data_IF_133281061543
#
_entry.id   IF_133281061543
#
_cell.length_a   1.000
_cell.length_b   1.000
_cell.length_c   1.000
_cell.angle_alpha   90.00
_cell.angle_beta   90.00
_cell.angle_gamma   90.00
#
_symmetry.space_group_name_H-M   'P 1'
#
loop_
_entity.id
_entity.type
_entity.pdbx_description
1 polymer ?
#
# COMPACT_ATOMS: atom_id res chain seq x y z
N UNK A 1 -20.40 -56.36 1.90
CA UNK A 1 -19.99 -57.03 0.44
C UNK A 1 -19.42 -56.73 -0.64
N UNK A 2 -18.04 -57.29 -1.02
CA UNK A 2 -17.52 -56.99 -2.13
C UNK A 2 -18.13 -56.40 -3.05
N UNK A 3 -17.99 -55.19 -2.77
CA UNK A 3 -18.81 -54.28 -4.40
C UNK A 3 -17.82 -54.58 -5.74
N UNK A 4 -18.38 -55.35 -6.73
CA UNK A 4 -18.30 -55.63 -8.01
C UNK A 4 -17.89 -54.41 -9.03
N UNK A 5 -16.94 -54.22 -9.18
CA UNK A 5 -16.62 -52.78 -9.95
C UNK A 5 -16.98 -53.14 -11.70
N UNK A 6 -17.75 -51.93 -11.89
CA UNK A 6 -17.68 -52.32 -13.47
C UNK A 6 -16.49 -52.52 -14.32
N UNK A 7 -16.14 -53.27 -15.31
CA UNK A 7 -14.69 -53.57 -15.66
C UNK A 7 -14.99 -53.37 -17.41
N UNK A 8 -14.48 -52.18 -17.78
CA UNK A 8 -14.58 -52.12 -19.32
C UNK A 8 -13.90 -53.49 -20.00
N UNK A 9 -14.50 -53.76 -21.31
CA UNK A 9 -14.00 -55.13 -21.61
C UNK A 9 -14.11 -54.84 -23.39
N UNK A 10 -13.52 -55.43 -24.03
CA UNK A 10 -13.70 -55.46 -25.48
C UNK A 10 -14.45 -56.30 -26.24
N UNK A 11 -15.99 -56.02 -27.00
CA UNK A 11 -17.10 -56.42 -27.10
C UNK A 11 -16.60 -57.93 -28.30
N UNK A 12 -15.03 -58.34 -28.22
CA UNK A 12 -14.90 -59.39 -29.38
C UNK A 12 -15.98 -60.76 -28.63
N UNK A 13 -15.92 -60.95 -27.45
CA UNK A 13 -16.98 -62.31 -26.49
C UNK A 13 -18.09 -61.92 -26.28
N UNK A 14 -18.91 -60.62 -27.11
CA UNK A 14 -20.74 -60.63 -26.84
C UNK A 14 -20.65 -59.72 -28.06
N UNK A 15 -19.80 -59.95 -29.31
CA UNK A 15 -19.77 -59.23 -30.77
C UNK A 15 -21.83 -60.32 -30.89
N UNK A 16 -22.67 -58.94 -31.74
CA UNK A 16 -24.02 -59.25 -32.08
C UNK A 16 -24.59 -59.35 -30.94
N UNK A 17 -24.48 -59.08 -29.79
CA UNK A 17 -25.61 -58.89 -28.90
C UNK A 17 -25.79 -57.09 -28.34
N UNK A 18 -27.27 -56.83 -28.21
CA UNK A 18 -27.59 -55.39 -28.18
C UNK A 18 -27.16 -54.65 -27.02
N UNK A 19 -26.92 -53.51 -27.48
CA UNK A 19 -26.65 -52.76 -26.44
C UNK A 19 -28.27 -52.28 -25.49
N UNK A 20 -28.05 -52.47 -24.40
CA UNK A 20 -29.54 -52.07 -23.27
C UNK A 20 -29.86 -50.39 -23.66
N UNK A 21 -29.50 -49.52 -24.38
CA UNK A 21 -29.48 -48.24 -24.15
C UNK A 21 -29.99 -47.91 -25.71
N UNK A 22 -29.53 -47.93 -26.80
CA UNK A 22 -29.61 -47.89 -27.94
C UNK A 22 -29.68 -49.05 -28.97
N UNK A 23 -30.25 -50.25 -28.23
CA UNK A 23 -30.87 -51.77 -29.06
C UNK A 23 -29.58 -51.95 -30.33
N UNK A 24 -28.60 -51.20 -30.85
CA UNK A 24 -27.84 -52.08 -31.73
C UNK A 24 -26.81 -52.84 -30.87
N UNK A 25 -26.53 -53.79 -32.15
CA UNK A 25 -25.38 -54.54 -31.66
C UNK A 25 -24.37 -54.06 -31.69
N UNK A 26 -24.09 -54.90 -30.30
CA UNK A 26 -21.90 -54.49 -30.44
C UNK A 26 -21.00 -55.36 -31.12
N UNK A 27 -20.04 -54.81 -31.77
CA UNK A 27 -19.20 -55.50 -32.50
C UNK A 27 -18.06 -55.80 -31.68
N UNK A 28 -16.99 -56.28 -32.37
CA UNK A 28 -16.13 -57.08 -31.80
C UNK A 28 -14.66 -56.30 -31.54
N UNK A 29 -14.99 -55.13 -31.67
CA UNK A 29 -13.80 -53.85 -31.34
C UNK A 29 -14.60 -52.69 -30.47
N UNK A 30 -16.06 -52.80 -30.56
CA UNK A 30 -16.41 -51.54 -29.37
C UNK A 30 -16.01 -52.30 -27.72
N UNK A 31 -15.47 -51.00 -27.56
CA UNK A 31 -15.48 -51.04 -26.02
C UNK A 31 -16.93 -51.53 -25.07
N UNK A 32 -17.16 -52.25 -24.35
CA UNK A 32 -18.03 -52.49 -23.77
C UNK A 32 -18.07 -52.48 -21.93
N UNK A 33 -19.25 -52.24 -21.36
CA UNK A 33 -19.54 -52.11 -20.08
C UNK A 33 -20.92 -53.69 -19.56
N UNK A 34 -20.63 -54.48 -19.04
CA UNK A 34 -21.62 -55.58 -18.98
C UNK A 34 -21.59 -54.64 -17.11
N UNK A 35 -23.06 -54.50 -16.78
CA UNK A 35 -23.55 -54.55 -15.81
C UNK A 35 -23.52 -55.47 -14.45
N UNK A 36 -22.69 -54.84 -13.65
CA UNK A 36 -22.10 -56.02 -12.53
C UNK A 36 -23.29 -56.32 -11.56
N UNK A 37 -24.43 -55.50 -11.56
CA UNK A 37 -25.84 -56.03 -11.07
C UNK A 37 -26.62 -56.75 -11.58
N UNK A 38 -26.57 -56.24 -13.21
CA UNK A 38 -27.80 -57.04 -13.99
C UNK A 38 -27.37 -58.06 -15.24
N UNK A 39 -26.05 -57.76 -15.42
CA UNK A 39 -25.43 -58.45 -16.62
C UNK A 39 -25.79 -57.98 -17.51
N UNK A 40 -26.34 -56.69 -17.94
CA UNK A 40 -26.73 -55.97 -18.99
C UNK A 40 -25.39 -55.43 -19.43
N UNK A 41 -25.45 -55.20 -21.15
CA UNK A 41 -24.65 -55.37 -22.13
C UNK A 41 -25.16 -53.82 -22.73
N UNK A 42 -23.62 -52.74 -22.68
CA UNK A 42 -23.53 -51.81 -22.47
C UNK A 42 -22.58 -51.25 -23.76
N UNK A 43 -22.27 -50.46 -24.55
CA UNK A 43 -21.51 -49.69 -25.05
C UNK A 43 -21.04 -48.71 -23.87
N UNK A 44 -19.86 -48.37 -24.01
CA UNK A 44 -18.98 -47.86 -23.09
C UNK A 44 -19.60 -46.08 -23.00
N UNK A 45 -20.44 -45.37 -24.16
CA UNK A 45 -20.11 -44.45 -24.64
C UNK A 45 -21.78 -44.08 -24.13
N UNK A 46 -22.69 -45.34 -24.46
CA UNK A 46 -23.94 -45.37 -23.98
C UNK A 46 -24.49 -44.97 -22.35
N UNK A 47 -23.07 -45.85 -21.98
CA UNK A 47 -23.31 -46.38 -20.54
C UNK A 47 -23.31 -44.77 -19.33
N UNK A 48 -22.19 -44.44 -20.26
CA UNK A 48 -21.56 -42.98 -19.50
C UNK A 48 -22.90 -41.62 -19.70
N UNK A 49 -23.20 -41.91 -21.16
CA UNK A 49 -23.99 -40.89 -21.55
C UNK A 49 -25.33 -40.84 -20.61
N UNK A 50 -26.05 -42.16 -20.38
CA UNK A 50 -26.98 -42.64 -19.36
C UNK A 50 -26.35 -42.34 -18.47
N UNK A 51 -25.35 -42.69 -17.69
CA UNK A 51 -25.37 -42.09 -16.12
C UNK A 51 -25.31 -43.56 -15.38
N UNK A 52 -25.15 -44.80 -15.99
CA UNK A 52 -25.66 -45.93 -15.50
C UNK A 52 -26.49 -46.77 -16.32
N UNK A 53 -26.81 -48.27 -16.25
CA UNK A 53 -27.53 -49.47 -16.11
C UNK A 53 -29.07 -48.74 -17.11
N UNK A 54 -29.28 -49.15 -18.59
CA UNK A 54 -30.14 -49.04 -19.36
C UNK A 54 -31.35 -50.16 -19.08
N UNK A 55 -31.14 -51.11 -18.04
CA UNK A 55 -32.37 -51.72 -18.06
C UNK A 55 -33.37 -51.14 -17.14
N UNK A 56 -34.75 -51.29 -17.27
CA UNK A 56 -35.61 -50.91 -16.52
C UNK A 56 -35.88 -51.21 -15.34
N UNK A 57 -35.68 -50.77 -14.04
CA UNK A 57 -35.44 -51.26 -12.59
C UNK A 57 -34.28 -51.28 -12.22
N UNK A 58 -32.77 -51.09 -13.02
CA UNK A 58 -31.60 -51.66 -12.38
C UNK A 58 -30.94 -50.48 -11.63
N UNK A 59 -30.99 -50.26 -10.46
CA UNK A 59 -30.54 -48.87 -10.09
C UNK A 59 -29.07 -48.53 -10.14
N UNK A 60 -28.18 -49.50 -10.88
CA UNK A 60 -26.38 -49.31 -10.84
C UNK A 60 -26.57 -47.77 -11.43
N UNK A 61 -26.38 -47.21 -11.03
CA UNK A 61 -25.43 -46.17 -11.46
C UNK A 61 -23.77 -45.86 -12.13
N UNK A 62 -23.31 -45.15 -13.30
CA UNK A 62 -21.83 -45.85 -13.43
C UNK A 62 -20.67 -44.59 -12.68
N UNK A 63 -20.21 -45.45 -11.70
CA UNK A 63 -18.85 -44.97 -11.74
C UNK A 63 -18.19 -44.50 -12.34
N UNK A 64 -17.40 -43.12 -12.37
CA UNK A 64 -16.82 -42.86 -13.25
C UNK A 64 -15.18 -43.67 -12.96
N UNK A 65 -14.95 -44.19 -14.35
CA UNK A 65 -13.66 -45.15 -14.48
C UNK A 65 -12.82 -43.96 -14.47
N UNK A 66 -11.84 -43.59 -13.58
CA UNK A 66 -10.78 -42.24 -13.12
C UNK A 66 -9.09 -43.23 -14.08
N UNK A 67 -9.43 -42.60 -15.35
CA UNK A 67 -8.48 -42.77 -16.27
C UNK A 67 -7.24 -42.62 -15.28
N UNK A 68 -5.59 -43.80 -16.16
CA UNK A 68 -4.63 -43.19 -15.34
C UNK A 68 -4.17 -41.44 -15.25
N UNK A 69 -4.03 -41.19 -13.85
CA UNK A 69 -3.76 -40.12 -13.48
C UNK A 69 -2.52 -39.57 -14.55
N UNK A 70 -2.63 -38.23 -14.67
CA UNK A 70 -1.66 -37.76 -15.92
C UNK A 70 -0.35 -37.53 -14.44
N UNK A 71 0.90 -37.72 -15.21
CA UNK A 71 1.84 -37.65 -14.63
C UNK A 71 2.03 -36.05 -14.33
N UNK A 72 1.74 -35.49 -13.36
CA UNK A 72 1.75 -34.40 -12.64
C UNK A 72 3.12 -33.95 -12.50
N UNK A 73 3.86 -33.29 -12.56
CA UNK A 73 5.42 -32.37 -12.05
C UNK A 73 5.27 -32.69 -10.66
N UNK A 74 5.72 -33.44 -9.98
CA UNK A 74 5.59 -34.25 -8.85
C UNK A 74 5.82 -32.76 -7.91
N UNK A 75 5.57 -32.90 -6.51
CA UNK A 75 6.07 -31.73 -5.33
C UNK A 75 7.60 -31.45 -5.94
N UNK A 76 7.39 -29.93 -5.37
CA UNK A 76 8.80 -29.36 -6.34
C UNK A 76 9.71 -30.42 -5.34
N UNK A 77 11.01 -29.94 -5.66
CA UNK A 77 12.32 -30.54 -5.19
C UNK A 77 12.95 -30.22 -3.64
N UNK A 78 12.80 -30.74 -2.22
CA UNK A 78 12.87 -29.84 -1.08
C UNK A 78 14.54 -29.09 -0.93
N UNK A 79 14.17 -27.64 -1.05
CA UNK A 79 15.35 -26.69 -0.56
C UNK A 79 16.37 -27.65 0.53
N UNK A 80 17.06 -27.63 0.43
CA UNK A 80 18.53 -27.92 0.80
C UNK A 80 18.69 -27.54 2.57
N UNK A 81 18.77 -27.58 3.96
CA UNK A 81 18.64 -27.01 4.87
C UNK A 81 19.92 -25.92 4.47
N UNK A 82 20.96 -26.01 3.93
CA UNK A 82 22.25 -25.47 3.61
C UNK A 82 21.97 -24.32 2.89
N UNK A 83 20.81 -24.37 2.08
CA UNK A 83 20.36 -23.20 1.13
C UNK A 83 19.02 -22.46 2.42
N UNK A 84 18.48 -22.82 3.19
CA UNK A 84 17.40 -22.22 4.41
C UNK A 84 18.73 -21.52 5.51
N UNK A 85 19.86 -22.39 5.68
CA UNK A 85 20.63 -21.87 6.39
C UNK A 85 21.26 -20.23 6.22
N UNK A 86 21.62 -20.50 4.73
CA UNK A 86 22.50 -19.39 3.68
C UNK A 86 21.66 -18.32 3.94
N UNK A 87 19.89 -18.40 3.15
CA UNK A 87 19.45 -17.21 3.38
C UNK A 87 19.15 -16.24 4.59
N UNK A 88 19.01 -17.70 5.72
CA UNK A 88 18.57 -16.84 7.36
C UNK A 88 19.99 -15.99 7.62
N UNK A 89 21.22 -17.05 7.35
CA UNK A 89 22.38 -16.10 7.29
C UNK A 89 22.53 -14.82 6.53
N UNK A 90 22.38 -14.80 5.65
CA UNK A 90 22.39 -13.50 4.78
C UNK A 90 21.44 -12.28 5.28
N UNK A 91 20.26 -13.34 6.05
CA UNK A 91 19.13 -11.80 6.36
C UNK A 91 19.26 -11.46 7.61
N UNK A 92 20.08 -12.06 8.15
CA UNK A 92 20.37 -11.75 9.65
C UNK A 92 21.91 -10.92 9.03
N UNK A 93 22.74 -10.95 8.61
CA UNK A 93 24.06 -10.44 7.65
C UNK A 93 23.46 -8.72 7.45
N UNK A 94 22.73 -8.87 6.85
CA UNK A 94 22.14 -7.28 6.02
C UNK A 94 21.16 -6.94 7.47
N UNK A 95 20.61 -7.10 8.45
CA UNK A 95 20.39 -6.50 9.84
C UNK A 95 21.15 -6.16 10.64
N UNK A 96 22.02 -7.13 10.80
CA UNK A 96 23.34 -6.65 11.81
C UNK A 96 24.39 -5.15 11.27
N UNK A 97 24.40 -5.41 9.71
CA UNK A 97 24.98 -4.35 8.99
C UNK A 97 23.97 -3.00 8.78
N UNK A 98 22.71 -3.27 8.80
CA UNK A 98 21.68 -1.86 8.42
C UNK A 98 21.83 -1.26 10.35
N UNK A 99 21.78 -2.09 11.26
CA UNK A 99 22.16 -1.64 13.14
C UNK A 99 23.37 -1.00 13.02
N UNK A 100 24.56 -1.91 12.37
CA UNK A 100 25.56 -1.40 12.99
C UNK A 100 26.80 -0.48 12.05
N UNK A 101 26.17 -0.52 10.52
CA UNK A 101 26.68 0.53 9.73
C UNK A 101 26.42 2.41 10.32
N UNK A 102 27.46 2.55 10.44
CA UNK A 102 27.24 3.77 10.93
C UNK A 102 26.95 5.04 10.10
N UNK A 103 25.56 5.48 11.02
CA UNK A 103 24.98 6.52 10.36
C UNK A 103 25.42 7.57 9.34
N UNK A 104 24.96 8.14 8.43
CA UNK A 104 25.56 9.43 8.19
C UNK A 104 25.58 10.29 8.85
N UNK A 105 26.90 10.91 9.45
CA UNK A 105 26.83 12.20 9.93
C UNK A 105 26.23 13.33 9.86
N UNK A 106 25.23 13.86 10.68
CA UNK A 106 24.25 14.22 10.82
C UNK A 106 24.88 15.86 10.23
N UNK A 107 23.85 16.18 9.12
CA UNK A 107 24.20 17.07 8.11
C UNK A 107 24.08 18.82 8.92
N UNK A 108 22.93 18.99 9.88
CA UNK A 108 23.67 19.66 11.05
C UNK A 108 24.71 19.95 11.41
N UNK A 109 25.65 19.15 11.71
CA UNK A 109 26.85 18.72 12.76
C UNK A 109 26.61 19.83 13.88
N UNK A 110 27.76 20.47 14.22
CA UNK A 110 27.88 21.12 15.29
C UNK A 110 26.57 22.61 15.55
N UNK A 111 26.05 22.96 14.40
CA UNK A 111 25.24 23.72 14.16
C UNK A 111 23.84 23.69 14.92
N UNK A 112 22.79 24.62 15.37
CA UNK A 112 21.96 24.72 15.81
C UNK A 112 20.79 24.07 14.80
N UNK A 113 19.89 23.05 15.07
CA UNK A 113 18.88 22.33 14.00
C UNK A 113 18.05 23.20 14.22
N UNK A 114 17.54 23.62 13.25
CA UNK A 114 16.12 24.16 13.24
C UNK A 114 14.77 23.59 11.92
N UNK A 115 14.07 22.86 12.59
CA UNK A 115 12.90 22.62 11.57
C UNK A 115 12.35 22.93 11.01
N UNK A 116 12.12 23.10 10.08
CA UNK A 116 11.03 23.94 9.71
C UNK A 116 9.64 23.07 8.68
N UNK A 117 8.72 23.43 9.29
CA UNK A 117 7.15 22.47 8.71
C UNK A 117 6.28 23.05 7.90
N UNK A 118 6.20 22.44 6.94
CA UNK A 118 4.89 23.33 6.51
C UNK A 118 4.52 22.44 4.84
N UNK A 119 3.34 22.93 4.55
CA UNK A 119 2.49 22.47 3.27
C UNK A 119 3.36 22.87 1.65
N UNK A 120 3.55 22.01 0.88
CA UNK A 120 3.98 23.15 -0.55
C UNK A 120 3.20 22.08 -1.40
N UNK A 121 2.61 22.95 -2.16
CA UNK A 121 3.07 22.59 -3.78
C UNK A 121 4.20 22.34 -4.41
N UNK A 122 4.62 22.05 -5.70
CA UNK A 122 5.79 21.90 -6.78
C UNK A 122 6.68 22.85 -6.84
N UNK A 123 5.89 23.86 -7.20
CA UNK A 123 6.62 25.11 -7.36
C UNK A 123 7.00 25.71 -6.29
N UNK A 124 5.94 26.39 -5.36
CA UNK A 124 6.42 26.62 -3.56
C UNK A 124 7.77 25.81 -3.19
N UNK A 125 7.88 24.43 -3.01
CA UNK A 125 8.78 23.37 -3.14
C UNK A 125 9.90 23.34 -3.49
N UNK A 126 10.49 23.84 -4.94
CA UNK A 126 11.59 24.22 -5.39
C UNK A 126 12.34 25.10 -5.27
N UNK A 127 11.55 26.73 -4.96
CA UNK A 127 11.69 27.74 -4.58
C UNK A 127 12.41 27.39 -2.87
N UNK A 128 11.64 27.06 -1.78
CA UNK A 128 11.78 27.22 0.09
C UNK A 128 13.18 25.62 -0.32
N UNK A 129 13.29 24.84 -1.07
CA UNK A 129 14.60 24.05 -1.17
C UNK A 129 15.70 24.59 -1.67
N UNK A 130 15.31 25.29 -2.24
CA UNK A 130 16.70 26.42 -2.94
C UNK A 130 17.19 27.43 -2.02
N UNK A 131 16.32 27.80 -1.68
CA UNK A 131 16.57 28.77 -0.53
C UNK A 131 16.94 28.34 1.16
N UNK A 132 16.49 27.06 1.19
CA UNK A 132 17.03 25.89 2.36
C UNK A 132 18.47 26.05 2.23
N UNK A 133 18.60 25.00 0.78
CA UNK A 133 20.06 25.01 0.44
C UNK A 133 21.06 26.49 0.17
N UNK A 134 20.63 27.17 -0.12
CA UNK A 134 21.35 28.58 -0.07
C UNK A 134 21.63 28.98 1.50
N UNK A 135 21.05 28.57 2.29
CA UNK A 135 20.92 29.15 3.73
C UNK A 135 21.83 28.71 4.55
N UNK A 136 21.71 27.09 4.19
CA UNK A 136 22.21 26.47 4.76
C UNK A 136 24.09 26.17 4.46
N UNK A 137 24.21 26.59 3.33
CA UNK A 137 25.79 26.59 2.95
C UNK A 137 26.38 28.05 3.33
N UNK A 138 25.64 29.04 3.26
CA UNK A 138 26.10 30.21 3.94
C UNK A 138 26.47 30.44 5.29
N UNK A 139 25.42 29.75 6.28
CA UNK A 139 25.08 30.26 7.48
C UNK A 139 26.19 28.73 8.37
N UNK A 140 27.06 29.43 8.97
CA UNK A 140 27.87 28.69 9.67
C UNK A 140 27.31 28.38 11.27
N UNK A 141 25.88 28.32 11.64
CA UNK A 141 25.40 28.05 13.22
C UNK A 141 24.28 27.76 12.92
N UNK A 142 23.33 27.98 12.04
CA UNK A 142 22.17 27.47 12.26
C UNK A 142 21.87 26.49 10.66
N UNK A 143 21.48 25.21 10.85
CA UNK A 143 21.10 24.15 9.81
C UNK A 143 18.90 24.04 9.75
N UNK A 144 18.78 24.61 8.38
CA UNK A 144 16.99 24.44 8.29
C UNK A 144 17.29 22.73 8.05
N UNK A 145 16.51 22.46 8.84
CA UNK A 145 15.72 20.71 8.44
C UNK A 145 14.67 21.30 7.91
N UNK A 146 14.34 21.50 6.75
CA UNK A 146 13.55 21.86 5.62
C UNK A 146 12.22 20.68 5.64
N UNK A 147 11.24 20.36 6.24
CA UNK A 147 9.96 19.14 6.03
C UNK A 147 8.86 20.15 5.24
N UNK A 148 9.17 19.72 4.02
CA UNK A 148 7.59 19.78 3.55
C UNK A 148 7.10 18.51 3.28
N UNK A 149 5.99 18.61 3.14
CA UNK A 149 4.32 17.60 3.24
C UNK A 149 3.54 17.25 2.45
N UNK A 150 2.72 16.78 1.67
CA UNK A 150 2.04 16.74 0.67
C UNK A 150 0.58 17.74 1.22
N UNK A 151 -0.03 18.36 0.47
CA UNK A 151 -1.11 19.22 0.58
C UNK A 151 -2.10 18.21 1.40
N UNK A 152 -2.98 18.79 2.77
CA UNK A 152 -3.87 18.17 3.40
C UNK A 152 -3.43 17.07 4.39
N UNK A 153 -2.15 17.32 4.95
CA UNK A 153 -1.39 15.77 5.66
C UNK A 153 -0.66 16.60 6.82
N UNK A 154 -0.76 17.85 6.87
CA UNK A 154 0.13 18.58 7.75
C UNK A 154 -0.38 18.75 9.20
N UNK A 155 -1.85 18.47 9.14
CA UNK A 155 -2.84 18.79 10.62
C UNK A 155 -2.53 17.59 11.00
N UNK A 156 -2.19 16.26 10.64
CA UNK A 156 -1.90 14.81 11.17
C UNK A 156 -0.37 14.67 11.86
N UNK A 157 0.03 15.24 10.74
CA UNK A 157 1.47 14.83 11.09
C UNK A 157 2.17 15.65 12.47
N UNK A 158 1.49 16.91 12.43
CA UNK A 158 1.67 18.10 13.50
C UNK A 158 1.41 17.71 14.80
N UNK A 159 -0.08 17.22 14.78
CA UNK A 159 -0.60 16.70 15.91
C UNK A 159 0.17 15.31 16.48
N UNK A 160 0.52 14.60 15.77
CA UNK A 160 1.46 13.32 16.25
C UNK A 160 2.97 13.95 16.64
N UNK A 161 3.82 14.81 16.05
CA UNK A 161 4.79 15.60 16.63
C UNK A 161 4.90 15.98 18.07
N UNK A 162 3.70 16.84 17.78
CA UNK A 162 3.45 17.60 19.22
C UNK A 162 3.18 16.84 20.53
N UNK A 163 1.91 15.55 20.40
CA UNK A 163 2.18 14.71 20.72
C UNK A 163 3.06 13.87 21.33
N UNK A 164 3.89 14.12 20.61
CA UNK A 164 5.31 13.27 21.30
C UNK A 164 6.36 13.74 21.73
N UNK A 165 6.07 14.90 22.23
CA UNK A 165 6.84 16.55 22.28
C UNK A 165 7.99 16.70 21.47
N UNK A 166 7.88 16.33 19.92
CA UNK A 166 8.72 16.70 19.10
C UNK A 166 8.00 17.90 18.44
N UNK A 167 7.69 19.09 18.25
CA UNK A 167 6.93 19.58 17.81
C UNK A 167 8.20 20.15 16.68
N UNK A 168 7.64 20.42 15.47
CA UNK A 168 8.73 21.92 14.80
C UNK A 168 8.73 23.02 15.29
N UNK A 169 9.51 23.52 14.91
CA UNK A 169 10.63 24.58 15.47
C UNK A 169 9.93 26.20 14.69
N UNK A 170 9.77 26.12 13.95
CA UNK A 170 8.54 26.93 13.11
C UNK A 170 7.70 26.14 11.77
N UNK A 171 7.24 26.54 11.83
CA UNK A 171 5.34 25.86 11.17
C UNK A 171 4.83 26.50 10.21
N UNK A 172 4.29 26.28 8.55
CA UNK A 172 3.44 26.82 8.30
C UNK A 172 2.13 26.62 8.32
N UNK A 173 1.14 27.04 8.92
CA UNK A 173 -0.23 26.58 9.48
C UNK A 173 -1.28 27.25 8.86
N UNK A 174 -2.66 26.62 8.55
CA UNK A 174 -3.24 27.28 7.80
C UNK A 174 -4.41 27.90 9.41
N UNK A 175 -4.77 29.17 8.80
CA UNK A 175 -5.52 30.17 9.71
C UNK A 175 -6.79 29.42 11.25
N UNK A 176 -7.20 28.32 10.67
CA UNK A 176 -8.08 27.82 11.63
C UNK A 176 -6.98 27.19 12.72
N UNK A 177 -5.73 26.41 12.43
CA UNK A 177 -5.05 26.26 13.48
C UNK A 177 -4.54 27.19 13.94
N UNK A 178 -4.18 28.11 13.41
CA UNK A 178 -3.26 29.37 14.04
C UNK A 178 -4.07 29.79 14.98
N UNK A 179 -5.19 30.06 14.90
CA UNK A 179 -5.71 30.68 15.89
C UNK A 179 -6.30 29.92 17.00
N UNK A 180 -6.43 28.29 17.02
CA UNK A 180 -6.29 27.36 17.87
C UNK A 180 -4.96 26.93 19.19
N UNK A 181 -3.79 27.37 18.02
CA UNK A 181 -3.04 27.69 19.19
C UNK A 181 -2.60 28.85 19.82
N UNK A 182 -3.09 29.79 19.29
CA UNK A 182 -2.73 31.30 19.94
C UNK A 182 -3.58 31.16 21.18
N UNK A 183 -5.22 30.60 20.87
CA UNK A 183 -5.96 30.24 22.38
C UNK A 183 -5.41 29.56 23.24
N UNK A 184 -4.63 28.62 22.85
CA UNK A 184 -3.52 27.42 23.35
C UNK A 184 -2.53 28.46 24.64
N UNK A 185 -1.87 29.18 23.91
CA UNK A 185 -0.59 29.62 24.14
C UNK A 185 0.55 28.93 23.99
N UNK A 186 0.41 28.50 23.14
CA UNK A 186 0.90 27.35 22.80
C UNK A 186 2.69 28.12 21.63
N UNK A 187 2.32 29.16 20.97
CA UNK A 187 3.26 29.59 20.04
C UNK A 187 4.36 30.47 20.65
N UNK A 188 5.24 30.82 20.29
CA UNK A 188 5.82 31.80 20.77
C UNK A 188 5.32 33.33 20.14
N UNK A 189 5.49 34.42 20.92
CA UNK A 189 5.25 35.77 20.76
C UNK A 189 6.31 36.72 19.84
N UNK A 190 6.01 36.83 18.67
CA UNK A 190 7.29 37.73 17.99
C UNK A 190 7.15 39.44 18.03
N UNK A 191 6.02 39.59 18.70
CA UNK A 191 6.51 41.32 19.02
C UNK A 191 4.74 41.94 19.47
N UNK A 192 4.85 42.55 19.24
CA UNK A 192 3.51 43.70 19.17
C UNK A 192 2.90 44.20 17.84
N UNK A 193 1.79 44.58 17.98
CA UNK A 193 1.64 45.51 16.42
C UNK A 193 1.17 47.20 17.20
N UNK A 194 0.65 48.35 16.45
CA UNK A 194 0.78 49.27 16.63
C UNK A 194 -0.32 49.53 17.70
N UNK A 195 -0.93 48.70 17.86
CA UNK A 195 -2.19 48.93 19.16
C UNK A 195 -2.07 47.81 20.48
N UNK A 196 -0.51 47.64 20.23
CA UNK A 196 0.15 46.50 21.69
C UNK A 196 -0.79 45.52 21.81
N UNK A 197 -1.24 44.66 20.59
CA UNK A 197 -1.90 43.40 20.45
C UNK A 197 -0.56 42.56 20.14
N UNK A 198 -0.22 41.39 20.98
CA UNK A 198 0.52 40.60 20.82
C UNK A 198 0.65 39.65 19.34
N UNK A 199 1.51 39.56 18.26
CA UNK A 199 1.94 39.13 17.11
C UNK A 199 1.99 37.77 17.50
N UNK A 200 1.93 36.60 17.01
CA UNK A 200 2.04 34.91 17.24
C UNK A 200 2.64 34.57 15.56
N UNK A 201 2.06 35.14 14.04
CA UNK A 201 2.26 34.97 13.40
C UNK A 201 2.75 35.79 12.58
N UNK A 202 3.58 35.67 11.62
CA UNK A 202 3.43 36.44 9.86
C UNK A 202 2.60 35.74 9.07
N UNK A 203 2.25 36.15 7.88
CA UNK A 203 1.54 35.60 6.95
C UNK A 203 2.89 35.15 5.77
N UNK A 204 2.46 33.84 5.58
CA UNK A 204 3.11 33.11 4.42
C UNK A 204 2.72 33.62 2.76
N UNK A 205 4.07 34.20 2.34
CA UNK A 205 4.18 35.18 1.08
C UNK A 205 3.19 34.56 -0.29
N UNK A 206 3.21 32.86 0.02
CA UNK A 206 3.07 32.36 -1.22
C UNK A 206 1.84 31.18 -1.08
N UNK A 207 0.99 31.57 0.32
CA UNK A 207 0.21 30.19 0.54
C UNK A 207 -0.57 31.06 1.83
N UNK A 208 -1.97 30.78 1.92
CA UNK A 208 -3.51 31.02 2.79
C UNK A 208 -2.97 30.29 4.54
N UNK A 209 -1.59 30.79 4.51
CA UNK A 209 -1.02 30.17 5.99
C UNK A 209 -0.56 31.35 6.67
N UNK A 210 0.12 30.67 7.70
CA UNK A 210 0.73 31.92 9.32
C UNK A 210 2.29 31.06 9.03
N UNK A 211 3.50 31.89 8.89
CA UNK A 211 4.53 31.17 9.88
C UNK A 211 4.33 31.69 11.43
N UNK A 212 4.66 30.73 11.71
CA UNK A 212 4.35 30.36 13.65
C UNK A 212 6.26 29.98 14.22
N UNK A 213 6.52 30.71 15.24
CA UNK A 213 7.29 29.91 15.89
C UNK A 213 6.91 28.95 17.48
N UNK A 214 7.45 27.39 17.67
CA UNK A 214 6.45 26.72 18.89
C UNK A 214 7.44 27.05 19.99
N UNK A 215 6.21 27.37 20.75
CA UNK A 215 6.58 28.01 22.49
C UNK A 215 8.14 27.61 22.88
N UNK A 216 8.08 26.35 23.22
CA UNK A 216 9.02 25.54 23.63
C UNK A 216 9.98 24.82 22.75
N UNK A 217 10.39 25.53 21.93
CA UNK A 217 12.00 25.35 20.91
C UNK A 217 12.72 25.52 21.70
N UNK A 218 13.45 24.53 21.58
CA UNK A 218 15.09 24.97 21.92
C UNK A 218 15.81 26.08 21.64
N UNK A 219 15.73 26.49 20.43
CA UNK A 219 16.19 27.81 19.57
C UNK A 219 15.37 28.72 19.16
N UNK A 220 14.88 29.44 19.88
CA UNK A 220 13.39 30.62 20.05
C UNK A 220 14.38 32.19 18.86
N UNK A 221 15.71 31.77 19.04
CA UNK A 221 15.87 33.75 18.37
C UNK A 221 16.70 32.92 17.19
N UNK A 222 17.25 31.58 16.99
CA UNK A 222 17.41 30.92 15.73
C UNK A 222 16.10 30.67 14.37
N UNK A 223 15.20 30.40 15.09
CA UNK A 223 14.11 29.72 14.63
C UNK A 223 13.10 31.24 14.04
N UNK A 224 13.27 32.54 14.89
CA UNK A 224 12.72 33.75 14.64
C UNK A 224 13.78 33.78 13.19
N UNK A 225 14.96 34.04 13.33
CA UNK A 225 15.78 34.19 12.31
C UNK A 225 15.73 33.38 11.36
N UNK A 226 14.78 32.07 10.77
CA UNK A 226 14.42 31.23 10.24
C UNK A 226 13.43 31.32 9.43
N UNK A 227 12.34 32.22 10.65
CA UNK A 227 11.20 32.48 10.23
C UNK A 227 11.30 33.77 9.75
N UNK A 228 11.60 34.81 9.74
CA UNK A 228 12.20 35.68 8.84
C UNK A 228 12.69 35.73 7.61
N UNK A 229 13.73 35.00 7.44
CA UNK A 229 14.29 34.58 6.45
C UNK A 229 13.71 33.87 5.38
N UNK A 230 12.41 33.00 5.59
CA UNK A 230 11.76 32.39 4.62
C UNK A 230 10.49 33.98 4.12
N UNK A 231 10.09 34.53 5.06
CA UNK A 231 8.96 35.79 4.96
C UNK A 231 9.65 36.83 4.13
N UNK A 232 10.95 36.96 4.28
CA UNK A 232 11.13 38.03 3.66
C UNK A 232 11.79 37.72 1.97
N UNK A 233 12.32 36.58 1.34
CA UNK A 233 12.80 35.62 0.30
C UNK A 233 12.03 34.64 -0.35
N UNK A 234 10.83 34.41 -0.04
CA UNK A 234 9.67 33.98 -0.63
C UNK A 234 8.66 35.06 -1.59
N UNK A 235 8.71 34.50 -2.49
CA UNK A 235 8.17 35.65 -3.67
C UNK A 235 6.72 35.44 -3.36
N UNK A 236 6.33 36.90 -3.16
CA UNK A 236 4.80 37.25 -3.03
C UNK A 236 4.39 36.76 -3.95
N UNK A 237 2.68 35.73 -3.54
CA UNK A 237 1.52 35.91 -4.95
C UNK A 237 0.53 36.62 -4.38
N UNK A 238 -0.49 37.09 -5.29
CA UNK A 238 -1.51 38.08 -4.98
C UNK A 238 -2.47 37.09 -3.91
N UNK A 239 -2.58 37.86 -3.32
CA UNK A 239 -3.77 37.34 -1.71
C UNK A 239 -5.24 36.62 -2.47
N UNK A 240 -5.28 37.44 -3.43
CA UNK A 240 -6.70 37.46 -3.77
C UNK A 240 -6.69 36.10 -4.86
N UNK A 241 -5.83 36.20 -5.83
CA UNK A 241 -5.61 35.46 -6.68
C UNK A 241 -5.67 33.53 -5.60
N UNK A 242 -4.89 33.70 -4.96
CA UNK A 242 -4.58 32.31 -3.65
C UNK A 242 -6.25 31.92 -3.02
N UNK A 243 -6.95 32.80 -2.50
CA UNK A 243 -8.64 32.57 -2.23
C UNK A 243 -9.28 32.46 -3.63
N UNK A 244 -9.10 32.67 -4.70
CA UNK A 244 -9.88 32.43 -5.51
C UNK A 244 -9.16 30.71 -6.26
N UNK A 245 -8.17 30.40 -6.23
CA UNK A 245 -7.77 29.83 -6.39
C UNK A 245 -8.30 28.18 -5.37
N UNK A 246 -8.53 28.60 -4.01
CA UNK A 246 -9.42 27.86 -3.04
C UNK A 246 -10.34 27.69 -2.89
N UNK A 247 -11.58 28.91 -3.79
CA UNK A 247 -12.81 28.61 -3.45
C UNK A 247 -12.93 27.09 -4.45
N UNK A 248 -13.82 26.10 -3.70
CA UNK A 248 -14.38 24.94 -4.40
C UNK A 248 -15.26 25.28 -5.53
N UNK A 249 -14.89 25.53 -6.65
CA UNK A 249 -15.69 25.31 -7.72
C UNK A 249 -17.53 25.31 -7.57
N UNK A 250 -18.36 26.27 -7.85
CA UNK A 250 -19.69 25.81 -7.35
C UNK A 250 -20.23 24.26 -8.47
N UNK A 251 -20.69 23.75 -7.97
CA UNK A 251 -21.86 22.47 -8.04
C UNK A 251 -22.73 23.09 -9.06
N UNK A 252 -22.38 23.07 -10.50
CA UNK A 252 -23.29 23.09 -11.14
C UNK A 252 -24.24 21.95 -11.74
N UNK A 253 -24.61 21.75 -11.02
CA UNK A 253 -25.64 20.20 -11.23
C UNK A 253 -26.20 20.05 -12.51
N UNK A 254 -25.52 18.96 -13.10
CA UNK A 254 -25.84 18.83 -14.47
C UNK A 254 -27.64 17.66 -14.50
#
# INVERSE_FOLDING_TARGET
MKEKLEEITIGSSHAGKPCLVCADSVSAEDEIVICPRCGGIHHVKCWKNKGGCGKQGCAQIAKAVVGPKPEGDGPPAPISKKVIFGILSAVVIIILTSIFWPKPPDPAGDRHKIVFMGESYYQLETEMTKLTDQFNAENEEIYIDLQLIPPGTINQKLMVLIAANEAPDVMAIEEGRYNHFVEQGALLPLGSDEQDQVIYGIEHPAQLAQFVVWKTTEFPEEALEVLHYFAGNITPIDRDLLEESTRPLPFTGF
#
